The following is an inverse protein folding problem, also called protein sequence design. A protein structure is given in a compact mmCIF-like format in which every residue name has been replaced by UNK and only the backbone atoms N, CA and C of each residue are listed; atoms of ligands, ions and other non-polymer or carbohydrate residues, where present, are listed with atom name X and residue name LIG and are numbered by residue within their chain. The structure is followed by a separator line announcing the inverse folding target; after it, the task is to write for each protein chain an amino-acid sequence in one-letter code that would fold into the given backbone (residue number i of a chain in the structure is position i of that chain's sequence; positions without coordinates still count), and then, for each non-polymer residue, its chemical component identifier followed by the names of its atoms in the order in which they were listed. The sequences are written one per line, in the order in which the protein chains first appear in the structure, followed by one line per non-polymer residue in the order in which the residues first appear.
data_IF_949246646158
#
_entry.id   IF_949246646158
#
_cell.length_a   1.000
_cell.length_b   1.000
_cell.length_c   1.000
_cell.angle_alpha   90.00
_cell.angle_beta   90.00
_cell.angle_gamma   90.00
#
_symmetry.space_group_name_H-M   'P 1'
#
loop_
_entity.id
_entity.type
_entity.pdbx_description
1 polymer ?
#
# COMPACT_ATOMS: atom_id res chain seq x y z
N UNK A 1 -16.01 -11.00 -22.07
CA UNK A 1 -15.35 -11.36 -20.80
C UNK A 1 -13.67 -11.51 -21.37
N UNK A 2 -12.74 -10.99 -20.48
CA UNK A 2 -11.36 -10.54 -20.65
C UNK A 2 -11.03 -12.14 -20.73
N UNK A 3 -10.41 -11.92 -21.86
CA UNK A 3 -9.65 -13.63 -21.69
C UNK A 3 -8.78 -14.47 -20.66
N UNK A 4 -8.29 -13.29 -19.96
CA UNK A 4 -7.37 -13.29 -18.72
C UNK A 4 -7.93 -14.01 -17.49
N UNK A 5 -9.16 -14.43 -17.62
CA UNK A 5 -9.51 -14.75 -16.37
C UNK A 5 -10.10 -16.77 -16.60
N UNK A 6 -9.90 -16.88 -17.76
CA UNK A 6 -9.83 -18.30 -17.97
C UNK A 6 -9.44 -19.42 -17.89
N UNK A 7 -7.64 -18.62 -16.94
CA UNK A 7 -7.29 -19.78 -16.24
C UNK A 7 -7.32 -19.85 -14.75
N UNK A 8 -7.91 -19.02 -13.87
CA UNK A 8 -8.14 -18.84 -12.38
C UNK A 8 -9.50 -19.93 -12.46
N UNK A 9 -9.09 -20.87 -11.29
CA UNK A 9 -10.18 -22.11 -10.87
C UNK A 9 -11.10 -20.90 -10.21
N UNK A 10 -12.51 -22.14 -10.68
CA UNK A 10 -13.50 -21.42 -10.35
C UNK A 10 -13.96 -21.32 -9.00
N UNK A 11 -13.45 -21.88 -8.03
CA UNK A 11 -13.79 -22.29 -6.18
C UNK A 11 -12.38 -20.96 -6.07
N UNK A 12 -11.85 -20.10 -6.84
CA UNK A 12 -10.55 -19.42 -6.18
C UNK A 12 -11.07 -18.23 -6.19
N UNK A 13 -11.50 -17.27 -4.53
CA UNK A 13 -12.21 -15.97 -4.70
C UNK A 13 -11.32 -15.23 -5.21
N UNK A 14 -11.98 -14.07 -6.28
CA UNK A 14 -11.52 -13.29 -6.49
C UNK A 14 -11.94 -12.26 -6.20
N UNK A 15 -11.33 -11.56 -5.55
CA UNK A 15 -11.14 -9.59 -5.34
C UNK A 15 -10.08 -8.66 -6.34
N UNK A 16 -11.23 -7.90 -6.53
CA UNK A 16 -10.49 -6.63 -7.69
C UNK A 16 -10.39 -5.59 -6.82
N UNK A 17 -8.79 -5.10 -6.68
CA UNK A 17 -8.35 -3.22 -5.96
C UNK A 17 -8.28 -2.53 -7.80
N UNK A 18 -7.97 -1.19 -6.83
CA UNK A 18 -7.87 -0.11 -7.74
C UNK A 18 -6.40 -0.32 -7.87
N UNK A 19 -5.87 -0.10 -9.25
CA UNK A 19 -4.24 0.53 -9.24
C UNK A 19 -4.30 1.40 -10.25
N UNK A 20 -3.10 1.91 -10.65
CA UNK A 20 -2.73 2.55 -11.57
C UNK A 20 -2.81 4.34 -11.68
N UNK A 21 -2.49 4.97 -12.58
CA UNK A 21 -2.85 6.78 -12.09
C UNK A 21 -4.39 6.60 -13.00
N UNK A 22 -5.04 6.17 -11.53
CA UNK A 22 -6.43 6.69 -11.67
C UNK A 22 -7.10 7.80 -11.31
N UNK A 23 -7.77 8.40 -12.41
CA UNK A 23 -8.23 9.48 -12.46
C UNK A 23 -9.80 9.44 -11.85
N UNK A 24 -9.81 8.35 -11.30
CA UNK A 24 -11.57 8.33 -10.35
C UNK A 24 -11.54 8.92 -9.30
N UNK A 25 -12.57 9.79 -9.42
CA UNK A 25 -13.28 10.52 -8.28
C UNK A 25 -13.90 9.86 -6.76
N UNK A 26 -13.19 9.64 -5.67
CA UNK A 26 -13.19 8.96 -4.58
C UNK A 26 -14.46 9.16 -4.52
N UNK A 27 -15.62 8.40 -4.20
CA UNK A 27 -16.70 9.22 -3.00
C UNK A 27 -17.37 8.14 -2.38
N UNK A 28 -16.84 8.02 -0.97
CA UNK A 28 -17.00 7.29 -0.37
C UNK A 28 -17.24 8.00 0.93
N UNK A 29 -18.44 7.38 1.96
CA UNK A 29 -19.52 8.39 3.16
C UNK A 29 -19.17 8.24 4.65
N UNK A 30 -18.21 6.66 4.22
CA UNK A 30 -17.44 6.18 5.91
C UNK A 30 -16.06 5.67 5.59
N UNK A 31 -16.04 4.22 4.81
CA UNK A 31 -14.54 3.72 4.96
C UNK A 31 -15.06 3.17 3.30
N UNK A 32 -13.09 2.64 3.22
CA UNK A 32 -13.04 2.59 1.89
C UNK A 32 -11.72 1.17 2.14
N UNK A 33 -12.49 0.01 2.06
CA UNK A 33 -11.96 -0.82 2.11
C UNK A 33 -10.94 -1.51 0.88
N UNK A 34 -9.78 -1.78 1.09
CA UNK A 34 -8.68 -2.54 -0.37
C UNK A 34 -8.06 -3.39 0.10
N UNK A 35 -8.41 -4.65 -0.59
CA UNK A 35 -7.20 -5.69 -0.35
C UNK A 35 -5.96 -5.71 -1.66
N UNK A 36 -4.38 -6.06 -1.11
CA UNK A 36 -3.90 -6.23 -1.82
C UNK A 36 -2.79 -6.95 -1.38
N UNK A 37 -2.64 -7.89 -2.86
CA UNK A 37 -1.47 -8.92 -2.04
C UNK A 37 0.21 -8.04 -1.78
N UNK A 38 0.65 -8.87 -0.01
CA UNK A 38 1.63 -8.06 0.33
C UNK A 38 2.70 -8.61 -0.23
N UNK A 39 2.94 -9.83 -0.87
CA UNK A 39 3.96 -10.59 -1.51
C UNK A 39 5.59 -9.74 -1.35
N UNK A 40 6.32 -10.89 -1.68
CA UNK A 40 8.12 -10.31 -1.35
C UNK A 40 8.53 -8.74 -2.11
N UNK A 41 7.76 -9.09 -3.54
CA UNK A 41 7.77 -8.40 -4.45
C UNK A 41 6.86 -7.48 -4.73
N UNK A 42 6.49 -6.08 -3.60
CA UNK A 42 5.11 -5.43 -3.66
C UNK A 42 5.48 -4.20 -4.12
N UNK A 43 6.65 -3.95 -5.12
CA UNK A 43 6.78 -2.69 -5.29
C UNK A 43 5.65 -1.90 -5.98
N UNK A 44 4.77 -3.03 -7.31
CA UNK A 44 3.96 -2.29 -7.98
C UNK A 44 2.76 -2.06 -6.74
N UNK A 45 2.79 -2.99 -5.85
CA UNK A 45 1.38 -2.50 -4.67
C UNK A 45 1.72 -1.45 -4.48
N UNK A 46 2.62 -1.37 -4.01
CA UNK A 46 3.04 -0.03 -2.84
C UNK A 46 3.20 1.25 -3.96
N UNK A 47 3.13 1.42 -4.98
CA UNK A 47 2.93 2.17 -6.16
C UNK A 47 1.52 2.23 -6.31
N UNK A 48 0.62 1.40 -6.36
CA UNK A 48 -0.57 1.51 -6.61
C UNK A 48 -1.66 1.90 -5.38
N UNK A 49 -0.85 1.96 -4.45
CA UNK A 49 -1.20 2.55 -2.61
C UNK A 49 -1.25 3.44 -3.09
N UNK A 50 0.24 4.16 -3.41
CA UNK A 50 0.22 5.90 -3.15
C UNK A 50 -0.36 6.36 -4.19
N UNK A 51 -0.50 5.63 -5.83
CA UNK A 51 -1.91 6.44 -6.37
C UNK A 51 -3.38 6.49 -5.88
N UNK A 52 -3.59 5.68 -5.38
CA UNK A 52 -4.44 5.48 -4.54
C UNK A 52 -5.02 6.61 -3.46
N UNK A 53 -3.72 6.68 -3.12
CA UNK A 53 -4.07 7.96 -2.10
C UNK A 53 -3.62 9.35 -2.85
N UNK A 54 -2.88 9.62 -4.13
CA UNK A 54 -3.07 10.44 -4.37
C UNK A 54 -4.36 11.21 -5.07
N UNK A 55 -5.26 10.05 -5.55
CA UNK A 55 -6.30 9.91 -6.05
C UNK A 55 -7.90 10.43 -4.85
N UNK A 56 -7.36 9.45 -3.62
CA UNK A 56 -8.13 9.64 -2.61
C UNK A 56 -8.15 11.38 -2.05
N UNK A 57 -6.97 11.83 -1.44
CA UNK A 57 -6.24 13.48 -1.77
C UNK A 57 -7.02 14.57 -2.46
N UNK A 58 -6.94 14.22 -4.07
CA UNK A 58 -7.85 14.67 -5.06
C UNK A 58 -8.96 15.06 -5.06
N UNK A 59 -9.60 14.27 -4.36
CA UNK A 59 -11.30 13.64 -3.99
C UNK A 59 -11.79 14.28 -3.40
N UNK A 60 -13.25 15.05 -3.26
CA UNK A 60 -13.80 14.90 -2.34
C UNK A 60 -14.02 14.45 -0.85
N UNK A 61 -13.66 13.43 -0.55
CA UNK A 61 -13.85 12.13 -0.04
C UNK A 61 -13.31 12.52 1.53
N UNK A 62 -14.27 12.56 2.40
CA UNK A 62 -14.23 12.28 4.12
C UNK A 62 -13.78 10.99 4.03
N UNK A 63 -13.76 9.70 3.37
CA UNK A 63 -13.72 8.64 4.10
C UNK A 63 -12.61 8.27 4.81
N UNK A 64 -12.26 7.55 5.77
CA UNK A 64 -11.13 6.95 5.84
C UNK A 64 -11.32 5.55 5.15
N UNK A 65 -9.84 5.16 4.71
CA UNK A 65 -9.07 4.57 3.87
C UNK A 65 -8.37 3.49 4.34
N UNK A 66 -8.78 2.46 4.34
CA UNK A 66 -8.02 0.97 4.59
C UNK A 66 -7.28 0.18 3.56
N UNK A 67 -6.52 -0.25 3.86
CA UNK A 67 -5.63 -0.81 3.01
C UNK A 67 -5.22 -1.96 3.90
N UNK A 68 -5.90 -3.60 3.35
CA UNK A 68 -5.72 -4.27 3.56
C UNK A 68 -4.22 -5.27 2.63
N UNK A 69 -2.78 -6.02 3.62
CA UNK A 69 -2.10 -6.15 2.90
C UNK A 69 -1.97 -7.83 3.44
N UNK A 70 -2.38 -9.59 2.48
CA UNK A 70 -2.22 -9.95 2.41
C UNK A 70 -0.79 -10.82 2.45
N UNK A 71 0.00 -10.90 3.68
CA UNK A 71 1.51 -11.13 3.61
C UNK A 71 1.97 -12.81 3.22
N UNK A 72 0.85 -13.64 2.99
CA UNK A 72 0.81 -14.83 2.83
C UNK A 72 0.47 -15.11 1.00
N UNK A 73 -0.23 -13.85 0.90
CA UNK A 73 0.21 -13.67 -0.96
C UNK A 73 1.11 -14.18 -1.76
N UNK A 74 1.48 -14.54 -2.87
CA UNK A 74 2.13 -14.93 -3.67
C UNK A 74 2.13 -13.41 -5.34
N UNK A 75 3.12 -13.07 -5.24
CA UNK A 75 2.99 -12.13 -6.02
C UNK A 75 2.97 -12.78 -7.73
N UNK A 76 2.43 -12.80 -8.72
CA UNK A 76 2.70 -13.13 -10.13
C UNK A 76 2.49 -12.08 -10.48
N UNK A 77 3.79 -11.56 -11.57
CA UNK A 77 3.85 -10.37 -12.38
C UNK A 77 4.37 -11.24 -13.87
N UNK A 78 3.13 -10.94 -15.02
CA UNK A 78 3.56 -11.36 -15.94
C UNK A 78 4.61 -10.57 -16.77
N UNK A 79 5.03 -9.09 -16.88
CA UNK A 79 5.57 -8.13 -17.01
C UNK A 79 5.67 -6.83 -16.52
N UNK A 80 6.69 -6.47 -16.79
CA UNK A 80 6.78 -4.76 -16.21
C UNK A 80 8.02 -4.14 -14.84
N UNK A 81 7.91 -2.85 -15.05
CA UNK A 81 9.06 -2.49 -14.08
C UNK A 81 8.81 -2.11 -12.43
N UNK A 82 10.16 -2.55 -12.28
CA UNK A 82 10.34 -1.79 -10.50
C UNK A 82 10.42 -0.69 -10.68
N UNK A 83 9.68 -0.16 -9.86
CA UNK A 83 9.20 1.39 -9.82
C UNK A 83 9.51 2.03 -8.36
N UNK A 84 10.01 1.59 -7.69
CA UNK A 84 10.25 2.65 -6.70
C UNK A 84 11.57 2.73 -5.76
N UNK A 85 12.05 3.82 -5.58
CA UNK A 85 13.75 3.59 -5.11
C UNK A 85 13.27 3.73 -3.63
N UNK A 86 13.48 1.73 -3.43
CA UNK A 86 12.78 1.92 -1.95
C UNK A 86 14.05 0.74 -1.76
N UNK A 87 15.02 0.73 -0.86
CA UNK A 87 16.09 -0.36 -1.07
C UNK A 87 15.86 -1.30 0.14
N UNK A 88 15.79 -2.49 -0.24
CA UNK A 88 16.06 -3.51 0.43
C UNK A 88 17.16 -4.52 0.36
N UNK A 89 17.64 -5.70 1.26
CA UNK A 89 18.66 -6.66 0.93
C UNK A 89 18.33 -7.26 0.00
N UNK A 90 18.56 -7.42 -1.20
CA UNK A 90 18.77 -8.16 -2.23
C UNK A 90 18.40 -9.99 -2.07
N UNK A 91 19.57 -10.22 -1.12
CA UNK A 91 19.46 -11.58 -0.42
C UNK A 91 18.58 -12.10 0.70
N UNK A 92 17.76 -11.16 1.12
CA UNK A 92 16.22 -11.69 1.80
C UNK A 92 15.66 -11.49 0.92
N UNK A 93 15.36 -10.82 -0.29
CA UNK A 93 13.97 -10.75 -0.91
C UNK A 93 13.84 -12.16 -1.48
N UNK A 94 15.13 -12.89 -2.17
CA UNK A 94 14.80 -14.19 -3.10
C UNK A 94 14.55 -15.05 -1.55
N UNK A 95 14.88 -15.51 -0.52
CA UNK A 95 14.30 -16.33 0.44
C UNK A 95 12.89 -16.93 0.17
N UNK A 96 12.25 -16.11 -0.14
CA UNK A 96 10.92 -16.70 -0.02
C UNK A 96 9.85 -15.72 -1.00
N UNK A 97 9.22 -15.93 -1.13
CA UNK A 97 8.23 -15.65 -2.55
C UNK A 97 6.76 -14.43 -1.22
N UNK A 98 7.18 -14.88 -0.07
CA UNK A 98 5.50 -14.84 1.13
C UNK A 98 6.54 -13.24 1.64
N UNK A 99 6.24 -12.68 1.90
CA UNK A 99 6.44 -11.33 2.91
C UNK A 99 6.41 -11.78 4.49
N UNK A 100 5.49 -12.42 4.98
CA UNK A 100 5.43 -13.04 6.21
C UNK A 100 6.99 -13.89 6.44
N UNK A 101 7.56 -14.89 5.49
CA UNK A 101 8.56 -15.23 5.76
C UNK A 101 10.27 -14.01 5.66
N UNK A 102 9.98 -13.11 4.78
CA UNK A 102 10.76 -12.21 4.77
C UNK A 102 10.82 -11.37 6.01
N UNK A 103 9.69 -11.16 6.63
CA UNK A 103 9.49 -10.25 7.80
C UNK A 103 9.86 -11.23 9.24
N UNK A 104 10.03 -12.33 8.64
CA UNK A 104 10.35 -13.36 10.41
C UNK A 104 11.43 -12.76 10.97
N UNK A 105 12.53 -12.26 10.09
CA UNK A 105 13.74 -11.93 10.88
C UNK A 105 14.10 -10.42 11.10
N UNK A 106 13.68 -10.09 12.81
CA UNK A 106 13.78 -9.01 13.29
C UNK A 106 14.51 -8.03 12.27
N UNK A 107 15.50 -7.96 12.14
CA UNK A 107 16.21 -6.55 11.57
C UNK A 107 16.00 -6.40 9.87
N UNK A 108 15.35 -7.49 9.37
CA UNK A 108 14.79 -7.09 8.21
C UNK A 108 13.30 -6.59 8.22
N UNK A 109 12.75 -6.98 8.82
CA UNK A 109 11.79 -6.25 9.62
C UNK A 109 11.37 -4.98 10.13
N UNK A 110 12.62 -4.80 10.95
CA UNK A 110 12.60 -3.20 11.19
C UNK A 110 12.97 -2.52 10.03
N UNK A 111 14.51 -2.18 9.01
CA UNK A 111 14.45 -2.23 8.01
C UNK A 111 12.77 -1.60 7.31
N UNK A 112 12.75 -2.92 6.65
CA UNK A 112 11.17 -2.59 5.60
C UNK A 112 10.32 -2.05 6.27
N UNK A 113 9.57 -1.86 7.27
CA UNK A 113 8.99 -1.12 8.27
C UNK A 113 8.97 0.47 8.10
N UNK A 114 10.72 0.66 8.81
CA UNK A 114 11.36 2.07 8.85
C UNK A 114 11.30 2.57 7.14
N UNK A 115 11.70 2.32 6.27
CA UNK A 115 12.40 2.36 4.56
C UNK A 115 10.35 3.14 3.89
N UNK A 116 9.69 1.50 4.44
CA UNK A 116 8.50 2.30 3.99
C UNK A 116 7.40 3.17 4.66
N UNK A 117 7.59 3.18 5.73
CA UNK A 117 6.70 4.43 6.80
C UNK A 117 7.81 5.82 6.60
N UNK A 118 8.95 5.79 5.96
CA UNK A 118 10.13 6.83 5.42
C UNK A 118 9.74 7.50 4.33
N UNK A 119 8.87 6.08 3.27
CA UNK A 119 8.81 6.93 2.29
C UNK A 119 7.36 7.47 2.29
N UNK A 120 6.52 7.12 2.57
CA UNK A 120 4.99 7.75 2.58
C UNK A 120 5.32 9.18 3.51
N UNK A 121 6.07 9.31 4.35
CA UNK A 121 6.11 10.29 5.25
C UNK A 121 6.90 11.26 4.31
N UNK A 122 7.64 11.28 3.95
CA UNK A 122 8.68 12.31 2.44
C UNK A 122 7.81 12.08 1.39
N UNK A 123 6.76 11.13 0.80
CA UNK A 123 6.85 11.72 -0.76
C UNK A 123 5.43 12.48 -0.01
N UNK A 124 4.47 12.39 1.01
CA UNK A 124 3.32 13.17 1.78
C UNK A 124 3.97 14.91 2.03
N UNK A 125 4.82 14.81 2.42
CA UNK A 125 5.50 16.01 2.83
C UNK A 125 6.14 16.94 1.53
N UNK A 126 6.55 15.96 0.71
CA UNK A 126 7.02 17.17 -0.48
C UNK A 126 6.06 17.00 -1.51
N UNK A 127 5.72 16.17 -1.85
CA UNK A 127 4.31 16.38 -2.92
C UNK A 127 2.82 16.92 -2.75
N UNK A 128 2.22 16.41 -1.44
CA UNK A 128 1.00 16.35 -1.67
C UNK A 128 0.69 17.69 -0.10
N UNK A 129 1.50 18.12 0.60
CA UNK A 129 1.40 19.33 1.56
C UNK A 129 0.03 20.09 1.68
N UNK A 130 0.02 20.68 0.37
CA UNK A 130 -1.01 21.60 -0.15
C UNK A 130 -2.56 20.93 0.09
N UNK A 131 -2.52 19.63 0.12
CA UNK A 131 -3.47 18.83 0.04
C UNK A 131 -4.43 18.29 1.32
N UNK A 132 -3.92 18.74 2.57
CA UNK A 132 -4.15 18.14 4.08
C UNK A 132 -3.76 19.32 5.24
N UNK A 133 -4.18 19.14 6.05
CA UNK A 133 -3.97 19.80 7.01
C UNK A 133 -3.48 19.07 8.16
N UNK A 134 -3.39 18.04 8.42
CA UNK A 134 -2.76 16.83 9.20
C UNK A 134 -3.02 15.31 8.51
N UNK A 135 -2.31 14.56 7.84
CA UNK A 135 -1.97 13.34 7.17
C UNK A 135 -1.60 12.62 8.46
N UNK A 136 -2.36 11.51 8.20
CA UNK A 136 -2.32 10.15 10.03
C UNK A 136 -2.38 8.99 9.20
N UNK A 137 -1.11 8.38 8.53
CA UNK A 137 -0.93 6.89 8.62
C UNK A 137 -0.45 6.11 9.72
N UNK A 138 -1.72 5.19 9.89
CA UNK A 138 -1.63 4.10 10.99
C UNK A 138 -1.15 2.85 10.74
N UNK A 139 0.04 2.32 10.86
CA UNK A 139 0.90 0.97 10.50
C UNK A 139 0.72 0.04 11.38
N UNK A 140 -0.12 -1.20 11.09
CA UNK A 140 -0.46 -2.69 11.65
C UNK A 140 0.32 -3.51 11.24
N UNK A 141 0.87 -4.44 11.37
CA UNK A 141 1.60 -5.84 11.36
C UNK A 141 1.61 -6.50 12.64
N UNK A 142 1.43 -7.43 12.72
CA UNK A 142 1.73 -8.74 13.43
C UNK A 142 3.27 -8.33 14.53
N UNK A 143 2.68 -8.12 15.67
CA UNK A 143 4.31 -7.63 16.68
C UNK A 143 4.77 -6.25 16.31
N UNK A 144 4.25 -5.39 15.03
CA UNK A 144 4.64 -4.35 15.20
C UNK A 144 3.48 -2.95 14.93
N UNK A 145 3.55 -1.84 15.26
CA UNK A 145 2.39 -1.27 14.75
C UNK A 145 3.23 0.37 15.17
N UNK A 146 3.44 1.29 13.82
CA UNK A 146 3.35 2.65 14.46
C UNK A 146 2.51 3.65 13.39
N UNK A 147 2.21 4.99 14.34
CA UNK A 147 1.48 5.92 13.87
C UNK A 147 2.46 6.89 12.92
N UNK A 148 2.61 7.47 11.60
CA UNK A 148 2.91 8.69 11.30
C UNK A 148 2.57 9.92 11.06
N UNK A 149 2.88 10.77 11.19
CA UNK A 149 1.74 12.23 11.34
C UNK A 149 2.53 13.13 10.51
N UNK A 150 1.84 13.81 9.48
CA UNK A 150 2.77 14.80 8.30
C UNK A 150 1.91 15.93 8.71
N UNK A 151 2.19 17.34 9.22
CA UNK A 151 1.66 18.46 8.73
C UNK A 151 1.47 18.83 7.47
N UNK A 152 0.87 19.40 7.13
CA UNK A 152 0.57 19.80 5.76
C UNK A 152 -0.57 21.72 6.11
N UNK A 153 -0.45 22.55 4.58
CA UNK A 153 -0.56 23.43 4.36
C UNK A 153 -2.56 23.40 3.59
N UNK A 154 -3.03 22.30 3.83
CA UNK A 154 -4.45 22.23 3.09
C UNK A 154 -5.35 22.17 4.48
N UNK A 155 -6.80 22.02 4.20
CA UNK A 155 -7.88 22.44 5.47
C UNK A 155 -8.57 20.98 6.44
N UNK A 156 -7.98 19.83 5.17
CA UNK A 156 -8.78 18.76 5.91
C UNK A 156 -7.71 18.04 6.65
N UNK A 157 -8.48 17.11 7.77
CA UNK A 157 -7.63 15.77 8.47
C UNK A 157 -7.89 14.75 7.31
N UNK A 158 -6.97 13.80 7.43
CA UNK A 158 -6.59 12.56 6.33
C UNK A 158 -6.00 11.73 7.41
N UNK A 159 -6.45 10.60 7.21
CA UNK A 159 -6.47 8.90 8.02
C UNK A 159 -6.69 8.44 7.50
N UNK A 160 -5.24 7.46 6.89
CA UNK A 160 -5.17 6.16 6.21
C UNK A 160 -4.50 5.44 6.90
N UNK A 161 -4.90 3.51 6.85
CA UNK A 161 -4.43 2.50 7.50
C UNK A 161 -4.09 1.71 6.86
N UNK A 162 -3.02 0.68 7.00
CA UNK A 162 -2.45 -0.26 6.70
C UNK A 162 -2.44 -1.18 7.91
N UNK A 163 -2.89 -2.43 7.26
CA UNK A 163 -3.28 -3.46 7.73
C UNK A 163 -2.42 -4.86 7.55
N UNK A 164 -1.40 -5.18 7.52
CA UNK A 164 -0.48 -6.01 7.48
C UNK A 164 -1.08 -7.39 8.07
N UNK A 165 -1.55 -8.68 7.33
CA UNK A 165 -1.74 -10.26 8.06
C UNK A 165 -1.33 -11.35 7.28
#
# INVERSE_FOLDING_TARGET
YPSDLANVPLDVPLVVSPTGNNRFNIVANSEINITYSGGNHNYCIWNSTRQVISAFLNSKSEARIIFHYDMQAIIAQESGMEGLNLSFPRPSINRSNLLKDLLATAPVQAIYHASYLSYFRNFMAKQYSGMYRTFKLNYKTEGYSETITVQGKGLRDVEVDFTYF
#
